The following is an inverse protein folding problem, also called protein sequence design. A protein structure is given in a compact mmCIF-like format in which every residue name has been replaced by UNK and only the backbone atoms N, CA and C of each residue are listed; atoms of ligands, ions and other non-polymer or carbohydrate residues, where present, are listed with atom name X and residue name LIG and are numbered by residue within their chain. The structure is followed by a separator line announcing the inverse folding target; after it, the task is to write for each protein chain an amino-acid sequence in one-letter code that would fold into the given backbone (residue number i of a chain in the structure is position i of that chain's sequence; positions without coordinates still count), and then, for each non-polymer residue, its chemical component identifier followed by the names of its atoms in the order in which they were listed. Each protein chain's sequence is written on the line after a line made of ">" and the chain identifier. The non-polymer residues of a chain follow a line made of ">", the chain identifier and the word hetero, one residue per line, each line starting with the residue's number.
data_IF_296741394880
#
_entry.id   IF_296741394880
#
_cell.length_a   1.000
_cell.length_b   1.000
_cell.length_c   1.000
_cell.angle_alpha   90.00
_cell.angle_beta   90.00
_cell.angle_gamma   90.00
#
_symmetry.space_group_name_H-M   'P 1'
#
loop_
_entity.id
_entity.type
_entity.pdbx_description
1 polymer ?
#
# COMPACT_ATOMS: atom_id res chain seq x y z
N UNK A 1 28.91 -21.59 -35.90
CA UNK A 1 28.48 -22.15 -34.72
C UNK A 1 26.94 -21.71 -34.59
N UNK A 2 26.43 -22.88 -34.18
CA UNK A 2 24.83 -22.32 -33.75
C UNK A 2 24.50 -22.78 -32.25
N UNK A 3 23.31 -21.28 -32.12
CA UNK A 3 23.02 -21.59 -30.62
C UNK A 3 21.98 -21.72 -30.36
N UNK A 4 21.91 -22.86 -28.96
CA UNK A 4 20.80 -23.39 -28.50
C UNK A 4 20.55 -22.75 -27.59
N UNK A 5 19.00 -22.29 -27.69
CA UNK A 5 18.15 -21.93 -27.02
C UNK A 5 18.12 -22.63 -25.52
N UNK A 6 17.92 -22.16 -24.49
CA UNK A 6 17.49 -23.05 -23.00
C UNK A 6 16.30 -22.33 -23.00
N UNK A 7 15.00 -23.45 -22.45
CA UNK A 7 13.98 -23.09 -22.05
C UNK A 7 13.76 -22.96 -20.74
N UNK A 8 13.02 -21.38 -20.44
CA UNK A 8 13.18 -20.99 -18.79
C UNK A 8 11.84 -21.46 -18.81
N UNK A 9 11.66 -21.71 -17.34
CA UNK A 9 10.29 -22.29 -16.58
C UNK A 9 9.31 -21.30 -15.64
N UNK A 10 8.40 -21.60 -15.30
CA UNK A 10 7.69 -20.85 -14.59
C UNK A 10 7.71 -21.85 -13.63
N UNK A 11 7.74 -21.24 -12.16
CA UNK A 11 7.51 -21.91 -10.76
C UNK A 11 6.04 -21.57 -10.33
N UNK A 12 6.03 -20.26 -10.70
CA UNK A 12 4.46 -19.89 -9.99
C UNK A 12 3.88 -19.19 -11.57
N UNK A 13 2.74 -19.26 -11.93
CA UNK A 13 1.27 -19.17 -12.64
C UNK A 13 0.26 -18.35 -11.87
N UNK A 14 0.24 -17.11 -12.16
CA UNK A 14 -1.01 -15.89 -11.94
C UNK A 14 -2.12 -16.17 -12.60
N UNK A 15 -2.88 -16.90 -12.42
CA UNK A 15 -4.45 -17.12 -13.60
C UNK A 15 -5.29 -16.11 -13.82
N UNK A 16 -6.10 -15.64 -12.42
CA UNK A 16 -6.96 -14.71 -12.32
C UNK A 16 -6.61 -13.70 -11.17
N UNK A 17 -7.02 -12.53 -11.17
CA UNK A 17 -7.17 -11.58 -10.37
C UNK A 17 -8.52 -11.25 -9.91
N UNK A 18 -8.88 -11.55 -8.67
CA UNK A 18 -10.34 -11.35 -8.47
C UNK A 18 -10.78 -10.01 -7.96
N UNK A 19 -9.83 -9.52 -7.10
CA UNK A 19 -9.44 -8.28 -6.59
C UNK A 19 -8.27 -7.74 -6.10
N UNK A 20 -8.31 -6.29 -5.71
CA UNK A 20 -7.36 -5.21 -5.45
C UNK A 20 -8.18 -4.26 -4.78
N UNK A 21 -7.53 -4.51 -3.21
CA UNK A 21 -7.90 -3.20 -2.73
C UNK A 21 -6.64 -2.27 -1.89
N UNK A 22 -6.66 -1.11 -1.77
CA UNK A 22 -6.09 -0.46 -0.65
C UNK A 22 -7.11 0.44 -0.04
N UNK A 23 -7.57 -0.27 1.61
CA UNK A 23 -8.25 -0.04 2.84
C UNK A 23 -7.69 0.88 3.80
N UNK A 24 -8.78 2.20 4.13
CA UNK A 24 -8.02 3.01 4.64
C UNK A 24 -9.44 2.81 6.00
N UNK A 25 -8.75 1.73 6.63
CA UNK A 25 -9.91 1.64 8.07
C UNK A 25 -10.30 2.78 8.82
N UNK A 26 -11.12 2.60 9.19
CA UNK A 26 -11.71 3.51 10.62
C UNK A 26 -11.37 2.60 12.39
N UNK A 27 -11.12 3.73 13.23
CA UNK A 27 -11.42 2.61 14.32
C UNK A 27 -12.40 2.03 14.29
N UNK A 28 -12.21 0.38 15.19
CA UNK A 28 -13.31 -0.02 15.17
C UNK A 28 -13.69 -0.79 13.73
N UNK A 29 -13.13 -0.53 12.91
CA UNK A 29 -14.08 -1.39 11.52
C UNK A 29 -13.66 -2.82 12.13
N UNK A 30 -15.06 -3.57 11.65
CA UNK A 30 -14.59 -4.95 11.39
C UNK A 30 -15.53 -5.50 10.05
N UNK A 31 -14.42 -6.52 9.30
CA UNK A 31 -15.78 -7.35 8.46
C UNK A 31 -16.16 -8.81 8.93
N UNK A 32 -16.92 -8.83 8.56
CA UNK A 32 -17.71 -10.35 9.65
C UNK A 32 -16.97 -11.64 9.04
N UNK A 33 -16.41 -11.64 7.43
CA UNK A 33 -15.43 -12.75 7.01
C UNK A 33 -16.65 -12.99 5.80
N UNK A 34 -15.28 -14.53 5.36
CA UNK A 34 -16.01 -14.92 3.77
C UNK A 34 -14.75 -16.34 3.74
N UNK A 35 -15.08 -16.95 2.71
CA UNK A 35 -14.31 -18.26 2.41
C UNK A 35 -14.65 -18.22 1.12
N UNK A 36 -13.08 -18.29 0.05
CA UNK A 36 -13.69 -18.55 -1.01
C UNK A 36 -11.82 -19.50 -1.66
N UNK A 37 -12.15 -19.78 -2.94
CA UNK A 37 -11.48 -20.65 -3.45
C UNK A 37 -10.21 -20.36 -4.04
N UNK A 38 -9.65 -19.18 -3.93
CA UNK A 38 -8.48 -18.37 -4.42
C UNK A 38 -7.42 -18.14 -3.25
N UNK A 39 -6.16 -17.87 -3.52
CA UNK A 39 -5.76 -17.01 -2.30
C UNK A 39 -5.87 -15.47 -2.32
N UNK A 40 -5.76 -15.48 -1.44
CA UNK A 40 -6.12 -13.72 -0.81
C UNK A 40 -4.42 -13.15 0.19
N UNK A 41 -4.00 -12.15 -0.26
CA UNK A 41 -2.38 -11.76 0.31
C UNK A 41 -3.63 -10.12 0.92
N UNK A 42 -2.72 -10.02 2.24
CA UNK A 42 -3.06 -9.15 3.03
C UNK A 42 -1.85 -8.48 3.39
N UNK A 43 -1.44 -7.30 3.46
CA UNK A 43 -0.40 -6.40 4.32
C UNK A 43 -0.75 -5.37 4.58
N UNK A 44 0.09 -5.07 5.87
CA UNK A 44 -0.76 -3.78 6.81
C UNK A 44 0.18 -2.61 6.39
N UNK A 45 -0.19 -1.78 5.18
CA UNK A 45 0.50 -0.84 5.02
C UNK A 45 0.92 0.53 6.35
N UNK A 46 -0.36 0.30 7.29
CA UNK A 46 0.06 1.44 8.10
C UNK A 46 -0.94 1.32 9.39
N UNK A 47 -0.54 1.41 10.95
CA UNK A 47 -1.31 0.42 11.98
C UNK A 47 -1.12 -0.77 12.09
N UNK A 48 -2.41 -1.19 12.68
CA UNK A 48 -2.23 -2.67 12.77
C UNK A 48 -3.50 -3.69 12.55
N UNK A 49 -3.65 -4.00 11.69
CA UNK A 49 -4.95 -5.34 11.54
C UNK A 49 -5.04 -6.35 12.14
N UNK A 50 -5.96 -7.13 13.00
CA UNK A 50 -6.01 -8.24 12.86
C UNK A 50 -7.20 -9.18 12.30
N UNK A 51 -6.42 -10.21 11.88
CA UNK A 51 -6.95 -11.29 10.73
C UNK A 51 -7.06 -12.13 11.51
N UNK A 52 -8.19 -12.64 10.92
CA UNK A 52 -8.86 -14.09 11.60
C UNK A 52 -8.41 -15.36 10.01
N UNK A 53 -7.95 -16.55 10.82
CA UNK A 53 -7.47 -17.60 9.62
C UNK A 53 -8.20 -18.98 10.23
N UNK A 54 -9.52 -19.15 9.97
CA UNK A 54 -9.39 -20.37 10.17
C UNK A 54 -9.76 -20.15 12.13
N UNK A 55 -9.49 -20.66 12.72
CA UNK A 55 -9.26 -20.61 14.02
C UNK A 55 -8.44 -19.49 14.99
N UNK A 56 -7.34 -19.06 14.13
CA UNK A 56 -6.55 -18.33 14.55
C UNK A 56 -6.53 -17.06 14.71
N UNK A 57 -6.21 -15.95 15.22
CA UNK A 57 -6.08 -14.64 15.02
C UNK A 57 -4.62 -14.19 15.14
N UNK A 58 -4.60 -13.27 14.01
CA UNK A 58 -3.00 -12.99 14.06
C UNK A 58 -3.25 -11.21 14.23
N UNK A 59 -2.39 -10.26 15.13
CA UNK A 59 -2.08 -9.17 14.54
C UNK A 59 -1.15 -8.69 13.88
N UNK A 60 -1.44 -8.07 12.22
CA UNK A 60 -0.46 -7.76 11.66
C UNK A 60 -0.30 -6.19 11.75
N UNK A 61 1.29 -5.64 12.20
CA UNK A 61 1.39 -4.30 12.31
C UNK A 61 1.97 -4.08 11.14
N UNK A 62 2.42 -2.79 11.21
CA UNK A 62 3.11 -1.97 9.44
C UNK A 62 4.40 -3.10 8.90
N UNK A 63 4.37 -3.23 7.84
CA UNK A 63 5.03 -4.32 7.32
C UNK A 63 4.60 -5.76 7.14
N UNK A 64 4.09 -5.96 8.13
CA UNK A 64 3.68 -7.43 7.87
C UNK A 64 2.99 -7.91 6.79
N UNK A 65 2.91 -8.63 6.56
CA UNK A 65 2.24 -9.37 5.61
C UNK A 65 1.66 -11.14 5.77
N UNK A 66 0.34 -11.97 5.01
CA UNK A 66 -0.35 -12.99 5.59
C UNK A 66 -1.21 -13.31 4.07
N UNK A 67 -1.16 -14.61 3.93
CA UNK A 67 -1.79 -15.41 3.04
C UNK A 67 -2.59 -15.92 3.30
N UNK A 68 -3.73 -15.60 3.25
CA UNK A 68 -5.12 -16.68 3.41
C UNK A 68 -5.27 -17.65 2.11
N UNK A 69 -5.29 -19.02 2.53
CA UNK A 69 -5.33 -19.97 1.37
C UNK A 69 -6.85 -20.58 1.14
N UNK A 70 -6.62 -21.16 -0.15
CA UNK A 70 -8.45 -21.43 -0.99
C UNK A 70 -8.91 -22.04 0.65
N UNK A 71 -10.26 -22.08 0.31
CA UNK A 71 -11.24 -22.66 1.34
C UNK A 71 -11.25 -22.25 3.00
N UNK A 72 -9.84 -21.11 3.07
CA UNK A 72 -9.58 -20.95 4.75
C UNK A 72 -10.73 -19.69 4.98
N UNK A 73 -11.45 -19.77 5.92
CA UNK A 73 -12.62 -18.98 6.63
C UNK A 73 -11.43 -18.22 7.14
N UNK A 74 -11.97 -16.82 6.87
CA UNK A 74 -10.96 -15.77 7.35
C UNK A 74 -11.61 -13.97 7.33
N UNK A 75 -11.28 -13.14 8.20
CA UNK A 75 -12.33 -12.10 8.67
C UNK A 75 -10.89 -10.93 9.50
N UNK A 76 -10.91 -9.77 8.91
CA UNK A 76 -10.40 -8.61 9.42
C UNK A 76 -10.76 -7.44 10.13
N UNK A 77 -10.33 -7.19 10.79
CA UNK A 77 -10.67 -6.13 11.99
C UNK A 77 -9.23 -5.15 11.85
N UNK A 78 -10.21 -3.41 12.80
CA UNK A 78 -8.96 -2.84 12.99
C UNK A 78 -9.22 -1.87 14.71
N UNK A 79 -9.04 -2.36 15.60
CA UNK A 79 -9.37 -1.44 16.77
C UNK A 79 -8.86 0.09 16.45
N UNK A 80 -7.60 0.59 16.07
CA UNK A 80 -7.10 1.88 15.58
C UNK A 80 -7.48 2.03 14.48
N UNK A 81 -7.59 3.46 13.31
CA UNK A 81 -7.28 3.50 12.08
C UNK A 81 -5.98 2.79 11.65
N UNK A 82 -6.29 1.85 10.43
CA UNK A 82 -5.16 1.58 9.76
C UNK A 82 -5.30 1.56 8.43
N UNK A 83 -4.61 1.05 7.32
CA UNK A 83 -4.54 0.80 5.76
C UNK A 83 -3.98 -0.75 5.43
N UNK A 84 -4.53 -1.13 4.47
CA UNK A 84 -4.14 -2.50 4.43
C UNK A 84 -4.50 -2.66 2.60
N UNK A 85 -3.51 -3.50 2.45
CA UNK A 85 -3.11 -3.62 0.90
C UNK A 85 -3.87 -5.24 0.44
N UNK A 86 -5.14 -5.33 0.14
CA UNK A 86 -5.45 -7.06 -0.28
C UNK A 86 -5.55 -6.93 -1.55
N UNK A 87 -5.06 -8.09 -1.84
CA UNK A 87 -5.04 -8.72 -3.72
C UNK A 87 -5.63 -10.16 -3.43
N UNK A 88 -6.86 -10.45 -4.54
CA UNK A 88 -7.36 -12.27 -4.61
C UNK A 88 -6.88 -12.48 -5.56
N UNK A 89 -6.15 -13.69 -5.76
CA UNK A 89 -5.48 -14.28 -7.05
C UNK A 89 -5.47 -15.77 -7.00
N UNK A 90 -5.77 -16.32 -7.97
CA UNK A 90 -5.81 -17.59 -8.07
C UNK A 90 -4.23 -18.08 -8.59
N UNK A 91 -3.95 -19.02 -7.99
CA UNK A 91 -2.61 -19.83 -8.26
C UNK A 91 -2.18 -20.83 -7.60
N UNK A 92 -2.24 -22.10 -8.97
CA UNK A 92 -2.47 -23.45 -8.64
C UNK A 92 -0.66 -24.66 -8.36
N UNK A 93 0.45 -23.31 -8.40
CA UNK A 93 1.36 -23.56 -8.65
C UNK A 93 1.82 -23.95 -6.95
N UNK A 94 2.38 -25.45 -6.92
CA UNK A 94 2.60 -26.10 -5.69
C UNK A 94 3.25 -26.16 -4.34
N UNK A 95 4.50 -24.75 -5.55
CA UNK A 95 5.24 -23.75 -4.33
C UNK A 95 4.23 -22.69 -3.12
N UNK A 96 3.25 -22.30 -3.50
CA UNK A 96 1.78 -22.09 -2.66
C UNK A 96 1.92 -22.34 -1.36
N UNK A 97 2.07 -23.60 -1.29
CA UNK A 97 1.88 -24.59 -0.11
C UNK A 97 2.85 -23.78 1.11
N UNK A 98 4.13 -22.98 0.89
CA UNK A 98 5.04 -22.53 1.73
C UNK A 98 4.38 -21.31 1.98
N UNK A 99 3.38 -20.83 1.57
CA UNK A 99 2.93 -19.62 2.22
C UNK A 99 1.62 -19.98 3.31
N UNK A 100 1.21 -21.08 3.69
CA UNK A 100 0.53 -21.78 4.76
C UNK A 100 0.76 -21.57 6.08
N UNK A 101 -0.06 -20.37 6.89
CA UNK A 101 0.15 -19.98 7.90
C UNK A 101 1.19 -19.27 8.16
N UNK A 102 2.01 -18.47 7.50
CA UNK A 102 3.01 -17.71 7.92
C UNK A 102 2.70 -16.25 7.70
N UNK A 103 3.00 -15.85 9.21
CA UNK A 103 3.24 -14.15 8.56
C UNK A 103 4.83 -13.88 8.36
N UNK A 104 5.04 -12.83 7.13
CA UNK A 104 5.77 -12.67 6.51
C UNK A 104 5.97 -10.88 7.02
N UNK A 105 7.69 -10.60 6.99
CA UNK A 105 7.76 -9.36 6.51
C UNK A 105 8.31 -8.32 5.59
N UNK A 106 7.63 -7.53 4.97
CA UNK A 106 7.79 -7.04 3.18
C UNK A 106 9.13 -5.82 4.02
N UNK A 107 9.92 -6.33 3.19
CA UNK A 107 11.13 -5.93 2.62
C UNK A 107 10.94 -4.42 1.91
N UNK A 108 11.73 -3.53 1.80
CA UNK A 108 11.71 -2.22 0.74
C UNK A 108 11.05 -3.16 -0.52
N UNK A 109 12.04 -4.07 -1.45
CA UNK A 109 11.71 -4.71 -2.78
C UNK A 109 10.38 -5.10 -2.69
N UNK A 110 9.67 -5.71 -1.73
CA UNK A 110 8.33 -6.39 -1.58
C UNK A 110 7.85 -5.21 -1.87
N UNK A 111 7.54 -4.07 -1.19
CA UNK A 111 6.78 -2.79 -0.71
C UNK A 111 6.73 -2.19 -1.97
N UNK A 112 8.17 -1.98 -2.84
CA UNK A 112 8.01 -1.27 -3.76
C UNK A 112 7.14 -2.11 -5.21
N UNK A 113 7.17 -3.74 -5.07
CA UNK A 113 6.34 -4.47 -5.73
C UNK A 113 4.68 -3.70 -5.59
N UNK A 114 4.37 -4.14 -4.13
CA UNK A 114 2.84 -4.04 -3.94
C UNK A 114 2.52 -2.32 -4.42
N UNK A 115 3.40 -1.48 -4.61
CA UNK A 115 2.71 -0.21 -5.00
C UNK A 115 3.14 -0.29 -6.60
N UNK A 116 4.08 -1.15 -7.15
CA UNK A 116 4.14 -1.17 -8.61
C UNK A 116 2.30 -1.72 -8.93
N UNK A 117 1.92 -2.97 -8.38
CA UNK A 117 0.66 -3.30 -8.34
C UNK A 117 -0.54 -2.82 -8.41
N UNK A 118 -0.49 -1.61 -7.38
CA UNK A 118 -1.81 -0.97 -6.52
C UNK A 118 -1.52 0.05 -8.15
N UNK A 119 -0.62 0.86 -8.49
CA UNK A 119 -0.43 1.72 -9.74
C UNK A 119 -0.64 1.51 -10.75
N UNK A 120 -0.58 -0.22 -11.36
CA UNK A 120 -1.20 -0.57 -12.71
C UNK A 120 -2.59 -0.57 -12.55
N UNK A 121 -3.02 -1.39 -11.62
CA UNK A 121 -4.15 -1.85 -11.43
C UNK A 121 -5.35 -0.09 -11.28
N UNK A 122 -4.77 0.39 -10.66
CA UNK A 122 -5.39 1.96 -10.92
C UNK A 122 -5.96 2.24 -12.72
N UNK A 123 -4.48 2.20 -13.12
CA UNK A 123 -4.41 2.28 -14.75
C UNK A 123 -5.65 1.22 -15.10
N UNK A 124 -5.67 0.57 -14.84
CA UNK A 124 -6.26 -1.01 -15.78
C UNK A 124 -7.56 -1.04 -15.26
N UNK A 125 -7.97 -1.01 -14.20
CA UNK A 125 -9.31 -1.03 -13.71
C UNK A 125 -10.09 0.38 -13.26
N UNK A 126 -11.22 -0.24 -13.30
CA UNK A 126 -12.28 1.36 -12.22
C UNK A 126 -12.43 0.81 -11.40
N UNK A 127 -12.29 2.10 -10.35
CA UNK A 127 -12.54 1.93 -9.06
C UNK A 127 -13.98 1.86 -8.39
N UNK A 128 -14.52 1.84 -7.45
CA UNK A 128 -13.05 2.09 -6.12
C UNK A 128 -12.55 0.92 -5.39
N UNK A 129 -11.06 1.09 -5.25
CA UNK A 129 -10.26 0.07 -4.64
C UNK A 129 -10.69 -0.02 -3.35
N UNK A 130 -11.20 0.83 -2.35
CA UNK A 130 -11.81 0.70 -1.04
C UNK A 130 -13.28 0.24 -0.33
N UNK A 131 -13.71 -0.45 -1.19
CA UNK A 131 -14.90 -1.05 -0.88
C UNK A 131 -14.98 -2.44 -1.45
N UNK A 132 -15.27 -2.91 0.08
CA UNK A 132 -15.13 -4.56 0.30
C UNK A 132 -16.08 -5.20 -0.51
N UNK A 133 -16.91 -4.62 -0.95
CA UNK A 133 -18.44 -5.43 -1.64
C UNK A 133 -17.76 -5.06 -2.98
N UNK A 134 -16.76 -5.30 -3.59
CA UNK A 134 -16.24 -5.09 -4.94
C UNK A 134 -16.52 -6.77 -5.49
N UNK A 135 -17.22 -7.37 -6.16
CA UNK A 135 -17.57 -8.37 -6.55
C UNK A 135 -16.42 -9.21 -7.80
N UNK A 136 -15.88 -8.10 -8.60
CA UNK A 136 -15.43 -8.12 -10.02
C UNK A 136 -14.29 -6.95 -10.34
N UNK A 137 -12.76 -6.96 -11.00
CA UNK A 137 -12.34 -5.84 -11.08
C UNK A 137 -13.33 -5.59 -12.85
N UNK A 138 -13.67 -4.27 -13.23
CA UNK A 138 -13.69 -3.66 -14.01
C UNK A 138 -12.72 -3.25 -15.23
N UNK A 139 -12.59 -3.86 -16.17
CA UNK A 139 -11.43 -3.51 -16.92
C UNK A 139 -11.73 -1.92 -18.07
N UNK A 140 -10.87 -0.74 -17.35
CA UNK A 140 -10.89 0.37 -18.48
C UNK A 140 -11.26 -0.08 -19.67
N UNK A 141 -11.63 0.92 -20.54
CA UNK A 141 -11.82 1.02 -22.20
C UNK A 141 -10.55 1.25 -22.44
N UNK A 142 -9.75 2.09 -21.88
CA UNK A 142 -8.30 2.56 -22.75
C UNK A 142 -7.05 2.18 -21.10
N UNK A 143 -7.48 0.82 -21.04
CA UNK A 143 -6.17 0.44 -20.45
C UNK A 143 -4.62 0.27 -20.85
N UNK A 144 -3.95 0.90 -20.22
CA UNK A 144 -2.47 0.93 -21.09
C UNK A 144 -1.95 -1.00 -21.33
N UNK A 145 -1.46 -0.70 -22.37
CA UNK A 145 -1.06 -2.01 -23.34
C UNK A 145 -0.22 -2.80 -22.19
N UNK A 146 -0.20 -4.06 -21.78
CA UNK A 146 0.74 -4.61 -20.75
C UNK A 146 0.47 -4.46 -19.62
N UNK A 147 -0.41 -3.77 -18.98
CA UNK A 147 -0.74 -3.58 -17.70
C UNK A 147 -1.39 -4.24 -16.89
N UNK A 148 -1.99 -5.12 -17.39
CA UNK A 148 -2.14 -6.70 -16.22
C UNK A 148 -1.00 -7.95 -16.23
N UNK A 149 -0.67 -7.97 -18.07
CA UNK A 149 0.80 -8.24 -18.05
C UNK A 149 2.03 -8.09 -16.54
N UNK A 150 2.26 -6.62 -16.45
CA UNK A 150 2.78 -6.49 -15.48
C UNK A 150 2.19 -6.60 -14.08
N UNK A 151 0.96 -6.69 -14.01
CA UNK A 151 0.26 -7.06 -12.73
C UNK A 151 0.96 -8.40 -12.11
N UNK A 152 0.26 -9.16 -13.65
CA UNK A 152 1.43 -10.42 -12.72
C UNK A 152 2.55 -10.64 -13.10
N UNK A 153 3.40 -10.30 -13.56
CA UNK A 153 4.46 -10.38 -13.11
C UNK A 153 5.17 -9.74 -11.83
N UNK A 154 5.18 -8.57 -11.57
CA UNK A 154 5.19 -8.15 -10.24
C UNK A 154 4.20 -9.22 -9.15
N UNK A 155 3.57 -9.69 -9.31
CA UNK A 155 2.66 -10.43 -8.29
C UNK A 155 3.47 -11.55 -7.81
N UNK A 156 4.08 -12.27 -9.22
CA UNK A 156 4.81 -13.50 -9.49
C UNK A 156 6.69 -13.37 -8.89
N UNK A 157 6.73 -11.73 -9.11
CA UNK A 157 8.05 -11.63 -8.61
C UNK A 157 7.85 -11.39 -6.80
N UNK A 158 7.08 -10.76 -6.43
CA UNK A 158 6.80 -10.55 -5.26
C UNK A 158 6.83 -11.85 -3.88
N UNK A 159 5.72 -12.85 -4.91
CA UNK A 159 6.05 -14.35 -4.35
C UNK A 159 7.59 -14.77 -4.32
N UNK A 160 7.98 -15.00 -5.16
CA UNK A 160 8.97 -14.93 -5.23
C UNK A 160 10.18 -14.52 -4.34
N UNK A 161 9.94 -13.74 -4.09
CA UNK A 161 11.23 -12.23 -3.32
C UNK A 161 10.73 -13.19 -1.64
N UNK A 162 9.35 -12.89 -1.25
CA UNK A 162 9.32 -13.52 -0.38
C UNK A 162 9.73 -14.76 0.79
N UNK A 163 9.74 -15.73 -0.90
CA UNK A 163 9.55 -17.07 -0.67
C UNK A 163 11.59 -17.13 -0.37
N UNK A 164 12.71 -16.07 -1.05
CA UNK A 164 14.26 -16.13 -1.14
C UNK A 164 14.22 -15.60 0.03
N UNK A 165 13.78 -14.03 0.17
CA UNK A 165 14.31 -13.48 1.90
C UNK A 165 14.11 -14.56 2.90
N UNK A 166 13.75 -15.26 3.19
CA UNK A 166 13.78 -15.62 4.38
C UNK A 166 14.95 -17.12 4.04
N UNK A 167 15.06 -17.47 3.00
CA UNK A 167 15.80 -18.26 2.65
C UNK A 167 17.54 -18.33 2.34
N UNK A 168 17.87 -16.45 2.28
CA UNK A 168 18.98 -15.77 1.62
C UNK A 168 19.66 -15.45 2.85
N UNK A 169 20.40 -16.30 3.42
CA UNK A 169 22.19 -15.59 4.66
C UNK A 169 23.07 -15.81 3.46
N UNK A 170 22.55 -15.75 2.68
CA UNK A 170 23.85 -15.55 1.18
C UNK A 170 24.11 -14.40 0.93
N UNK A 171 25.04 -13.90 1.43
CA UNK A 171 25.81 -12.56 0.95
C UNK A 171 25.53 -12.27 -0.72
N UNK A 172 24.70 -11.75 -1.06
CA UNK A 172 24.67 -11.06 -2.17
C UNK A 172 26.10 -9.23 -2.03
N UNK A 173 27.08 -9.68 -1.53
CA UNK A 173 28.23 -8.92 -1.91
C UNK A 173 28.08 -8.60 -3.24
N UNK A 174 28.54 -7.57 -3.13
CA UNK A 174 28.66 -6.42 -4.43
C UNK A 174 27.83 -6.55 -5.59
N UNK A 175 26.37 -6.12 -5.79
CA UNK A 175 26.34 -4.69 -6.76
C UNK A 175 25.78 -3.76 -6.77
N UNK A 176 26.84 -2.95 -6.47
CA UNK A 176 26.54 -1.22 -6.43
C UNK A 176 25.74 -0.50 -7.62
N UNK A 177 24.09 -0.85 -7.45
CA UNK A 177 23.53 0.17 -7.82
C UNK A 177 22.40 0.67 -7.18
N UNK A 178 22.98 1.08 -5.90
CA UNK A 178 21.31 1.73 -5.07
C UNK A 178 22.10 2.69 -4.17
N UNK A 179 22.90 3.18 -4.28
CA UNK A 179 22.60 4.59 -3.73
C UNK A 179 21.74 5.66 -4.09
N UNK A 180 20.72 6.09 -4.72
CA UNK A 180 19.75 6.87 -5.38
C UNK A 180 18.60 6.42 -4.73
N UNK A 181 18.35 4.73 -4.27
CA UNK A 181 17.17 4.06 -3.63
C UNK A 181 17.40 4.80 -2.01
N UNK A 182 18.54 4.29 -1.54
CA UNK A 182 18.96 4.09 0.14
C UNK A 182 18.81 5.88 0.73
N UNK A 183 19.40 6.76 -0.28
CA UNK A 183 19.60 8.15 0.18
C UNK A 183 17.74 8.77 0.21
N UNK A 184 17.06 8.05 -1.08
CA UNK A 184 15.52 8.46 -1.22
C UNK A 184 14.53 8.28 -0.16
N UNK A 185 14.88 6.74 0.47
CA UNK A 185 14.29 6.36 1.29
C UNK A 185 14.61 7.30 3.28
N UNK A 186 16.00 7.55 3.12
CA UNK A 186 16.34 8.24 4.04
C UNK A 186 15.72 9.70 3.98
N UNK A 187 15.25 10.44 3.01
CA UNK A 187 14.81 11.56 3.04
C UNK A 187 13.30 11.65 3.00
N UNK A 188 12.54 10.10 2.63
CA UNK A 188 11.65 10.28 2.92
C UNK A 188 10.80 10.24 4.55
N UNK A 189 12.09 9.02 5.32
CA UNK A 189 11.93 9.16 6.76
C UNK A 189 12.31 9.89 7.85
N UNK A 190 13.34 10.98 6.87
CA UNK A 190 13.42 12.78 7.01
C UNK A 190 12.28 13.32 7.44
N UNK A 191 11.76 13.16 6.03
CA UNK A 191 9.84 14.08 5.88
C UNK A 191 9.10 14.01 6.36
N UNK A 192 9.11 12.44 7.31
CA UNK A 192 7.99 11.47 8.27
C UNK A 192 8.30 12.43 9.16
N UNK A 193 8.99 12.32 9.81
CA UNK A 193 9.36 12.58 11.44
C UNK A 193 9.26 14.39 11.55
N UNK A 194 9.19 14.84 10.49
CA UNK A 194 9.49 16.59 10.44
C UNK A 194 7.44 17.55 9.98
N UNK A 195 6.88 16.31 9.30
CA UNK A 195 5.50 16.45 9.20
C UNK A 195 4.85 17.96 9.87
N UNK A 196 5.03 17.97 10.94
CA UNK A 196 4.19 19.23 11.45
C UNK A 196 5.45 20.48 11.44
N UNK A 197 6.46 20.54 10.84
CA UNK A 197 7.68 21.71 10.03
C UNK A 197 7.07 21.97 8.94
N UNK A 198 7.48 23.28 8.31
CA UNK A 198 7.74 23.83 7.36
C UNK A 198 8.82 23.71 6.52
N UNK A 199 9.04 22.37 5.35
CA UNK A 199 10.63 21.84 5.13
C UNK A 199 10.26 22.66 3.55
N UNK A 200 11.47 23.59 3.39
CA UNK A 200 11.53 23.75 2.12
C UNK A 200 12.77 22.50 1.29
N UNK A 201 13.20 23.10 0.09
CA UNK A 201 14.12 22.34 -0.94
C UNK A 201 15.51 22.47 -0.42
N UNK A 202 16.24 23.29 0.30
CA UNK A 202 16.89 23.57 1.24
C UNK A 202 17.25 22.70 2.17
N UNK A 203 16.48 22.76 3.15
CA UNK A 203 16.40 22.48 4.09
C UNK A 203 16.33 20.35 4.42
N UNK A 204 16.01 20.07 3.25
CA UNK A 204 15.65 18.45 2.69
C UNK A 204 17.49 17.86 1.81
N UNK A 205 17.62 19.20 1.45
CA UNK A 205 19.01 18.69 0.38
C UNK A 205 19.70 19.03 1.34
N UNK A 206 20.25 19.98 2.07
CA UNK A 206 20.96 20.01 3.12
C UNK A 206 20.91 18.98 4.33
N UNK A 207 20.13 18.26 4.60
CA UNK A 207 19.90 17.21 5.32
C UNK A 207 20.47 15.97 4.77
N UNK A 208 20.47 15.76 3.18
CA UNK A 208 20.31 14.46 2.18
C UNK A 208 22.07 14.90 2.33
N UNK A 209 22.78 15.74 2.48
CA UNK A 209 24.39 16.18 2.42
C UNK A 209 24.17 16.74 0.38
N UNK A 210 23.42 16.93 -0.46
CA UNK A 210 23.28 16.71 -2.12
C UNK A 210 22.69 18.24 -1.89
N UNK A 211 22.92 18.47 -3.49
CA UNK A 211 22.35 19.47 -4.58
C UNK A 211 20.72 19.42 -4.52
N UNK A 212 20.24 20.70 -3.94
CA UNK A 212 18.61 20.73 -4.85
C UNK A 212 18.39 19.79 -6.49
N UNK A 213 19.34 20.00 -7.11
CA UNK A 213 19.07 19.31 -8.74
C UNK A 213 19.50 18.02 -8.21
N UNK A 214 20.31 17.46 -7.92
CA UNK A 214 20.21 15.91 -6.77
C UNK A 214 18.87 15.56 -6.78
N UNK A 215 18.64 16.40 -5.61
CA UNK A 215 17.48 15.77 -4.91
C UNK A 215 15.96 15.89 -5.63
N UNK A 216 15.96 17.21 -6.92
CA UNK A 216 14.42 17.00 -7.61
C UNK A 216 14.94 15.85 -8.57
N UNK A 217 16.16 15.10 -9.11
CA UNK A 217 16.36 14.29 -9.94
C UNK A 217 15.88 12.73 -8.87
N UNK A 218 16.69 12.82 -7.89
CA UNK A 218 16.27 11.42 -6.85
C UNK A 218 14.40 11.21 -6.92
N UNK A 219 14.21 12.19 -6.60
CA UNK A 219 12.28 12.54 -6.75
C UNK A 219 11.12 12.16 -7.81
N UNK A 220 12.15 12.87 -8.93
CA UNK A 220 11.78 12.38 -10.20
C UNK A 220 11.35 10.91 -10.34
N UNK A 221 13.08 10.43 -10.44
CA UNK A 221 12.84 8.89 -10.23
C UNK A 221 12.35 7.97 -9.67
N UNK A 222 11.88 8.45 -8.14
CA UNK A 222 11.74 7.55 -7.52
C UNK A 222 9.74 7.68 -6.92
N UNK A 223 9.43 8.70 -7.19
CA UNK A 223 8.16 9.22 -6.96
C UNK A 223 7.19 9.89 -8.10
N UNK A 224 8.12 9.96 -9.00
CA UNK A 224 7.47 10.76 -10.23
C UNK A 224 6.79 11.62 -9.83
N UNK A 225 7.00 12.50 -8.80
CA UNK A 225 6.60 14.08 -8.81
C UNK A 225 7.86 14.88 -8.16
N UNK A 226 7.54 15.88 -7.95
CA UNK A 226 7.91 17.18 -7.07
C UNK A 226 8.58 16.98 -5.56
N UNK A 227 9.78 17.31 -5.58
CA UNK A 227 9.41 17.11 -4.32
C UNK A 227 8.84 17.76 -2.68
N UNK A 228 8.43 18.82 -3.08
CA UNK A 228 7.46 19.27 -2.02
C UNK A 228 5.65 19.00 -2.45
N UNK A 229 5.36 18.59 -3.44
CA UNK A 229 4.59 18.06 -3.77
C UNK A 229 4.35 16.47 -3.04
N UNK A 230 5.94 15.87 -3.15
CA UNK A 230 5.56 14.57 -2.40
C UNK A 230 5.14 14.62 -1.06
N UNK A 231 5.91 15.72 0.04
CA UNK A 231 5.87 15.98 0.95
C UNK A 231 4.61 16.72 1.64
N UNK A 232 3.73 17.20 0.90
CA UNK A 232 2.40 18.11 1.03
C UNK A 232 1.52 16.25 1.06
N UNK A 233 1.69 15.45 -0.10
CA UNK A 233 1.16 14.09 -0.39
C UNK A 233 1.35 13.27 1.28
N UNK A 234 2.13 13.73 1.84
CA UNK A 234 3.01 12.72 3.03
C UNK A 234 1.65 13.12 4.44
N UNK A 235 1.74 14.93 4.24
CA UNK A 235 1.08 15.91 5.32
C UNK A 235 -0.50 15.59 4.43
N UNK A 236 -1.10 15.10 4.04
CA UNK A 236 -2.53 15.15 3.17
C UNK A 236 -2.71 13.61 3.99
N UNK A 237 -2.26 12.78 3.77
CA UNK A 237 -2.11 11.07 4.19
C UNK A 237 -2.32 11.18 5.46
N UNK A 238 -1.34 11.85 6.18
CA UNK A 238 -1.26 11.90 7.65
C UNK A 238 -2.45 12.08 8.27
N UNK A 239 -3.04 13.83 7.69
CA UNK A 239 -4.51 14.41 7.67
C UNK A 239 -5.68 13.43 8.06
N UNK A 240 -5.73 12.39 6.63
CA UNK A 240 -6.43 11.61 6.40
C UNK A 240 -6.66 10.34 7.79
N UNK A 241 -4.97 10.23 7.73
CA UNK A 241 -5.15 9.48 9.13
C UNK A 241 -5.68 9.98 10.64
N UNK A 242 -5.09 11.40 10.89
CA UNK A 242 -6.04 11.88 11.97
C UNK A 242 -7.40 11.59 12.20
N UNK A 243 -8.42 12.16 10.84
CA UNK A 243 -9.80 12.39 10.60
C UNK A 243 -10.25 10.97 11.39
N UNK A 244 -9.47 9.92 10.48
CA UNK A 244 -9.67 8.36 11.02
C UNK A 244 -10.02 8.17 12.26
N UNK A 245 -8.71 8.18 12.57
CA UNK A 245 -8.52 8.18 14.13
C UNK A 245 -9.72 9.06 14.81
N UNK A 246 -9.97 10.28 14.88
CA UNK A 246 -10.93 11.23 15.42
C UNK A 246 -11.00 11.49 16.63
N UNK A 247 -9.74 11.74 17.19
CA UNK A 247 -8.88 12.23 18.39
C UNK A 247 -8.96 13.59 17.84
N UNK A 248 -8.71 14.40 16.67
CA UNK A 248 -8.54 15.83 16.49
C UNK A 248 -9.32 16.43 15.73
N UNK A 249 -9.86 17.96 15.85
CA UNK A 249 -10.48 18.52 15.21
C UNK A 249 -9.88 18.93 13.78
N UNK A 250 -10.16 19.40 13.29
CA UNK A 250 -10.32 19.94 11.72
C UNK A 250 -8.53 21.01 11.94
N UNK A 251 -9.16 22.36 12.70
CA UNK A 251 -7.62 22.85 13.22
C UNK A 251 -6.78 22.56 13.76
N UNK A 252 -7.11 21.57 14.64
CA UNK A 252 -6.06 21.16 15.46
C UNK A 252 -5.08 20.00 14.86
N UNK A 253 -5.97 19.16 13.67
CA UNK A 253 -5.12 18.65 11.99
C UNK A 253 -4.04 19.71 11.73
N UNK A 254 -4.49 20.65 10.95
CA UNK A 254 -3.73 21.81 10.72
C UNK A 254 -2.58 22.10 11.63
N UNK A 255 -3.01 22.06 12.58
CA UNK A 255 -1.29 22.85 13.48
C UNK A 255 -0.28 21.85 13.52
N UNK A 256 -0.84 20.52 13.72
CA UNK A 256 -0.36 19.22 13.80
C UNK A 256 0.66 18.85 12.73
N UNK A 257 0.47 19.54 12.00
CA UNK A 257 0.89 19.39 10.32
C UNK A 257 1.34 20.21 9.72
N UNK A 258 1.50 21.57 10.71
CA UNK A 258 2.68 22.71 10.30
C UNK A 258 1.52 23.70 9.62
N UNK A 259 0.62 23.99 9.45
CA UNK A 259 -0.12 24.69 8.30
C UNK A 259 0.03 26.07 9.16
N UNK A 260 0.18 27.00 8.24
CA UNK A 260 -0.19 28.36 8.62
C UNK A 260 -1.63 28.99 9.06
N UNK A 261 -2.60 28.21 8.46
CA UNK A 261 -3.95 28.36 8.96
C UNK A 261 -4.82 27.26 8.17
N UNK A 262 -6.05 27.10 8.95
CA UNK A 262 -6.91 25.63 8.91
C UNK A 262 -7.76 26.13 7.11
N UNK A 263 -7.73 27.29 7.30
CA UNK A 263 -8.50 27.45 5.64
C UNK A 263 -7.00 27.03 4.78
N UNK A 264 -5.82 27.30 4.60
CA UNK A 264 -4.77 26.88 3.82
C UNK A 264 -4.57 25.54 3.58
N UNK A 265 -4.77 24.21 5.03
CA UNK A 265 -5.09 23.23 4.97
C UNK A 265 -6.28 22.14 4.28
N UNK A 266 -7.44 23.30 4.54
CA UNK A 266 -8.33 22.36 3.82
C UNK A 266 -8.70 22.77 2.30
N UNK A 267 -8.00 23.86 2.03
CA UNK A 267 -7.81 24.00 0.21
C UNK A 267 -6.97 23.27 0.02
N UNK A 268 -5.57 22.86 0.45
CA UNK A 268 -4.84 22.00 -0.28
C UNK A 268 -5.41 20.65 0.08
N UNK A 269 -5.70 20.15 1.46
CA UNK A 269 -6.80 18.79 1.46
C UNK A 269 -7.48 18.20 0.17
N UNK A 270 -8.37 20.06 0.00
CA UNK A 270 -9.66 19.37 -1.30
C UNK A 270 -8.91 19.34 -2.59
N UNK A 271 -7.73 19.99 -2.65
CA UNK A 271 -7.01 19.92 -4.21
C UNK A 271 -6.37 18.57 -4.44
N UNK A 272 -6.02 17.63 -3.15
CA UNK A 272 -5.05 16.52 -3.27
C UNK A 272 -6.04 15.41 -3.17
N UNK A 273 -7.62 15.78 -2.67
CA UNK A 273 -8.19 14.72 -2.35
C UNK A 273 -9.70 14.94 -3.10
N UNK A 274 -10.31 15.68 -3.72
CA UNK A 274 -11.52 16.14 -4.64
C UNK A 274 -12.17 16.47 -3.43
N UNK A 275 -11.88 16.23 -2.13
CA UNK A 275 -13.34 16.82 -1.27
C UNK A 275 -12.45 17.88 -0.01
N UNK A 276 -13.29 18.78 0.60
CA UNK A 276 -12.92 18.89 1.81
C UNK A 276 -12.49 17.74 3.16
N UNK A 277 -11.99 18.39 4.08
CA UNK A 277 -11.22 17.35 4.96
C UNK A 277 -12.85 16.73 5.89
N UNK A 278 -13.81 17.76 6.49
CA UNK A 278 -15.25 17.93 7.18
C UNK A 278 -16.07 16.71 6.22
N UNK A 279 -15.92 16.99 4.57
CA UNK A 279 -16.55 16.01 3.59
C UNK A 279 -16.26 14.52 3.84
N UNK A 280 -14.57 14.57 3.87
CA UNK A 280 -14.13 13.32 4.16
C UNK A 280 -14.30 12.29 5.32
N UNK A 281 -14.10 13.32 6.61
CA UNK A 281 -14.79 13.12 7.74
C UNK A 281 -16.12 12.23 7.88
N UNK A 282 -16.90 12.53 7.17
CA UNK A 282 -18.06 12.29 6.85
C UNK A 282 -18.75 11.06 6.21
N UNK A 283 -17.43 11.39 4.95
CA UNK A 283 -17.74 9.78 4.00
C UNK A 283 -17.06 8.67 5.02
N UNK A 284 -16.10 8.77 5.48
CA UNK A 284 -15.54 8.17 6.25
C UNK A 284 -16.56 7.41 7.80
N UNK A 285 -17.24 8.44 8.26
CA UNK A 285 -18.09 7.78 9.11
C UNK A 285 -19.73 7.06 8.60
N UNK A 286 -19.89 7.54 7.41
CA UNK A 286 -20.49 6.93 6.81
C UNK A 286 -20.90 5.52 6.45
N UNK A 287 -19.81 5.09 5.84
CA UNK A 287 -19.25 3.86 5.99
C UNK A 287 -19.14 2.92 7.28
N UNK A 288 -18.81 3.62 7.99
CA UNK A 288 -18.99 2.68 9.19
C UNK A 288 -20.55 2.49 10.07
N UNK A 289 -21.24 3.53 9.64
CA UNK A 289 -22.77 3.57 10.05
C UNK A 289 -24.05 2.53 9.26
N UNK A 290 -23.32 2.77 7.70
CA UNK A 290 -24.05 2.03 6.67
C UNK A 290 -23.58 0.23 7.01
N UNK A 291 -23.03 -0.29 7.58
CA UNK A 291 -22.60 -1.29 8.16
C UNK A 291 -23.64 -1.75 8.95
N UNK A 292 -24.30 -0.48 9.97
CA UNK A 292 -25.47 -1.17 11.25
C UNK A 292 -27.06 -1.11 10.75
N UNK A 293 -27.19 -0.16 9.34
CA UNK A 293 -28.44 -0.57 9.02
C UNK A 293 -28.77 -1.47 7.79
N UNK A 294 -27.55 -2.72 7.75
CA UNK A 294 -28.28 -3.75 6.57
C UNK A 294 -28.56 -4.79 7.73
N UNK A 295 -28.56 -5.12 8.81
CA UNK A 295 -28.84 -5.75 9.20
C UNK A 295 -30.28 -5.54 10.20
N UNK A 296 -31.21 -5.39 9.25
CA UNK A 296 -32.90 -5.25 9.63
C UNK A 296 -33.60 -6.18 8.67
#
# INVERSE_FOLDING_TARGET
>A
MGYVGTRLRDDITIDELFSMHYFEYTKGFAFEGESHDFWEFVYADKGEVIVTAGDRELTLSHGDAFFHHPNQWHSIRSENAANAVIFSFSCHSSVMDWFYDRRLKAGNSQKKLISKILNEGVRCFDGPFGDPYTERLIRKRWAPVGAEQLIRQYLSELLILFMRDENDTVQMSSFKSHTSDATFDEIEAYMQKNLGRHLTLTDIAAYANISVSSLREIFRNNASCGVIDYFIFMKIDRAKWYIREGNYNITQIAELLGYSSPHYFSRQFREKTGMSPLQYAKSVQSLVSGNLTKQR
#
